data_IF_708934134549
#
_entry.id   IF_708934134549
#
_cell.length_a   1.000
_cell.length_b   1.000
_cell.length_c   1.000
_cell.angle_alpha   90.00
_cell.angle_beta   90.00
_cell.angle_gamma   90.00
#
_symmetry.space_group_name_H-M   'P 1'
#
loop_
_entity.id
_entity.type
_entity.pdbx_description
1 polymer ?
#
# COMPACT_ATOMS: atom_id res chain seq x y z
N UNK A 1 -15.16 -6.74 15.05
CA UNK A 1 -13.71 -6.26 14.63
C UNK A 1 -14.00 -5.05 13.81
N UNK A 2 -12.77 -3.84 14.18
CA UNK A 2 -12.94 -2.62 13.92
C UNK A 2 -11.84 -2.64 13.08
N UNK A 3 -11.66 -1.86 11.63
CA UNK A 3 -11.25 -1.98 10.28
C UNK A 3 -9.66 -1.93 10.90
N UNK A 4 -9.12 -1.53 12.02
CA UNK A 4 -7.88 -1.42 12.30
C UNK A 4 -7.21 -2.72 13.02
N UNK A 5 -7.86 -3.69 13.73
CA UNK A 5 -7.35 -4.74 13.39
C UNK A 5 -6.97 -5.57 12.27
N UNK A 6 -7.61 -5.06 11.13
CA UNK A 6 -6.70 -5.72 9.71
C UNK A 6 -5.35 -5.44 9.45
N UNK A 7 -5.18 -4.27 9.95
CA UNK A 7 -3.84 -4.13 9.56
C UNK A 7 -2.56 -3.65 10.49
N UNK A 8 -1.55 -4.46 9.56
CA UNK A 8 -0.14 -3.49 10.67
C UNK A 8 0.41 -2.21 9.97
N UNK A 9 0.35 -1.53 10.22
CA UNK A 9 0.93 -0.11 10.16
C UNK A 9 2.33 0.08 10.15
N UNK A 10 3.06 0.58 9.12
CA UNK A 10 4.32 1.00 9.51
C UNK A 10 4.52 2.39 9.00
N UNK A 11 4.40 3.42 10.19
CA UNK A 11 4.93 4.70 10.17
C UNK A 11 6.09 5.18 9.80
N UNK A 12 6.20 6.53 8.88
CA UNK A 12 7.59 6.83 9.32
C UNK A 12 7.94 7.47 10.72
N UNK A 13 9.20 7.86 10.81
CA UNK A 13 9.62 7.90 12.11
C UNK A 13 9.58 9.58 12.43
N UNK A 14 9.86 10.36 11.27
CA UNK A 14 9.75 11.81 11.13
C UNK A 14 8.60 12.04 10.39
N UNK A 15 7.98 13.39 10.37
CA UNK A 15 6.99 13.88 9.61
C UNK A 15 6.87 13.49 7.72
N UNK A 16 5.43 13.29 7.80
CA UNK A 16 4.97 13.32 6.01
C UNK A 16 5.53 14.51 5.38
N UNK A 17 5.82 13.99 3.88
CA UNK A 17 5.90 15.19 3.17
C UNK A 17 4.76 16.15 3.16
N UNK A 18 4.72 17.31 3.34
CA UNK A 18 3.25 17.80 3.06
C UNK A 18 2.80 18.36 1.47
N UNK A 19 1.81 17.46 1.65
CA UNK A 19 0.69 18.18 0.76
C UNK A 19 0.20 19.11 1.25
N UNK A 20 0.28 20.14 0.12
CA UNK A 20 -0.47 22.18 -0.20
C UNK A 20 -2.04 21.81 0.39
N UNK A 21 -2.17 20.78 -0.10
CA UNK A 21 -4.07 20.47 0.26
C UNK A 21 -4.82 19.20 0.13
N UNK A 22 -6.04 18.66 -0.14
CA UNK A 22 -6.74 17.67 -0.03
C UNK A 22 -6.21 17.46 -1.00
N UNK A 23 -6.81 18.22 -2.57
CA UNK A 23 -6.70 18.06 -3.51
C UNK A 23 -5.31 17.58 -4.44
N UNK A 24 -4.47 18.34 -3.77
CA UNK A 24 -2.94 17.79 -4.25
C UNK A 24 -3.12 16.70 -3.93
N UNK A 25 -3.11 16.12 -2.58
CA UNK A 25 -2.77 14.55 -1.88
C UNK A 25 -4.22 13.60 -3.04
N UNK A 26 -4.80 13.97 -3.18
CA UNK A 26 -5.89 12.81 -4.10
C UNK A 26 -5.28 12.78 -5.67
N UNK A 27 -5.14 14.18 -6.34
CA UNK A 27 -3.92 14.34 -7.54
C UNK A 27 -2.78 13.05 -7.27
N UNK A 28 -1.91 12.91 -6.35
CA UNK A 28 -0.28 12.56 -6.66
C UNK A 28 -0.16 11.19 -5.87
N UNK A 29 -1.32 11.37 -4.48
CA UNK A 29 -1.15 10.07 -3.64
C UNK A 29 -1.41 8.81 -3.99
N UNK A 30 -0.87 7.83 -4.14
CA UNK A 30 -1.06 6.88 -4.78
C UNK A 30 -0.07 5.44 -3.45
N UNK A 31 -0.38 3.82 -4.28
CA UNK A 31 0.36 3.11 -3.66
C UNK A 31 0.63 2.11 -4.63
N UNK A 32 1.50 1.24 -4.22
CA UNK A 32 2.15 -0.20 -4.62
C UNK A 32 1.32 -1.06 -3.91
N UNK A 33 0.56 -1.86 -4.44
CA UNK A 33 -0.18 -3.08 -4.08
C UNK A 33 0.68 -4.88 -4.05
N UNK A 34 1.22 -5.15 -3.03
CA UNK A 34 1.78 -6.07 -3.43
C UNK A 34 1.12 -7.53 -2.72
N UNK A 35 0.63 -8.04 -3.35
CA UNK A 35 -0.14 -9.78 -3.28
C UNK A 35 1.00 -11.13 -2.78
N UNK A 36 0.29 -11.95 -1.62
CA UNK A 36 1.32 -12.82 -1.60
C UNK A 36 1.26 -14.05 -0.45
N UNK A 37 1.60 -14.86 0.00
CA UNK A 37 1.25 -15.81 1.16
C UNK A 37 1.66 -14.71 2.28
N UNK A 38 1.03 -15.03 3.71
CA UNK A 38 1.14 -14.76 4.66
C UNK A 38 2.82 -14.11 4.82
N UNK A 39 3.25 -15.10 4.93
CA UNK A 39 4.72 -15.69 5.47
C UNK A 39 5.92 -14.30 4.51
N UNK A 40 5.48 -14.59 3.25
CA UNK A 40 6.03 -13.33 2.68
C UNK A 40 5.94 -11.75 2.68
N UNK A 41 4.46 -11.57 3.25
CA UNK A 41 3.52 -10.36 3.10
C UNK A 41 4.64 -9.93 4.65
N UNK A 42 4.55 -10.99 5.73
CA UNK A 42 4.78 -10.83 7.03
C UNK A 42 6.91 -10.51 6.94
N UNK A 43 7.35 -11.06 6.23
CA UNK A 43 8.84 -10.67 5.87
C UNK A 43 9.11 -9.85 5.51
N UNK A 44 8.16 -9.41 4.10
CA UNK A 44 8.21 -8.10 3.35
C UNK A 44 7.96 -6.74 4.28
N UNK A 45 7.12 -6.94 4.99
CA UNK A 45 6.52 -5.73 6.01
C UNK A 45 7.57 -5.57 6.98
N UNK A 46 7.97 -6.51 7.67
CA UNK A 46 9.38 -6.31 8.47
C UNK A 46 10.62 -5.44 8.06
N UNK A 47 10.54 -5.56 6.74
CA UNK A 47 12.15 -5.46 5.87
C UNK A 47 11.66 -3.85 5.09
N UNK A 48 9.98 -3.61 4.85
CA UNK A 48 10.07 -2.30 4.70
C UNK A 48 10.14 -1.39 5.89
N UNK A 49 10.02 -1.55 7.30
CA UNK A 49 10.18 -1.01 7.89
C UNK A 49 11.69 0.07 8.06
N UNK A 50 12.79 -0.59 7.32
CA UNK A 50 13.06 0.56 7.33
C UNK A 50 13.89 1.71 6.39
N UNK A 51 12.71 1.18 4.68
CA UNK A 51 12.42 2.28 4.20
C UNK A 51 11.93 3.22 4.12
N UNK A 52 10.49 2.94 5.17
CA UNK A 52 9.49 4.00 5.45
C UNK A 52 9.78 5.71 6.00
N UNK A 53 9.55 6.73 5.51
CA UNK A 53 10.07 7.79 5.56
C UNK A 53 11.28 7.76 5.01
N UNK A 54 12.02 7.47 3.82
CA UNK A 54 13.21 7.39 2.92
C UNK A 54 12.33 6.91 2.08
N UNK A 55 13.36 7.23 1.22
CA UNK A 55 13.43 6.18 -0.73
C UNK A 55 11.97 6.69 -1.27
N UNK A 56 11.41 8.08 -0.76
CA UNK A 56 10.19 8.39 -0.92
C UNK A 56 9.04 7.62 -0.77
N UNK A 57 9.09 6.75 0.19
CA UNK A 57 7.91 5.76 0.80
C UNK A 57 7.41 6.68 1.92
N UNK A 58 6.03 7.00 1.51
CA UNK A 58 5.39 7.98 3.19
C UNK A 58 5.00 7.08 3.92
N UNK A 59 4.55 5.63 3.86
CA UNK A 59 4.06 4.95 4.40
C UNK A 59 3.94 3.89 4.30
N UNK A 60 3.91 1.97 4.70
CA UNK A 60 3.29 1.01 4.47
C UNK A 60 2.05 0.47 5.61
N UNK A 61 1.57 -0.55 5.14
CA UNK A 61 0.85 -1.56 5.49
C UNK A 61 0.34 -2.30 5.28
N UNK A 62 0.34 -3.84 5.91
CA UNK A 62 0.26 -5.48 5.77
C UNK A 62 -1.17 -5.79 6.43
N UNK A 63 -1.78 -6.56 5.63
CA UNK A 63 -2.93 -7.14 5.76
C UNK A 63 -2.24 -8.19 7.21
N UNK A 64 -3.26 -8.64 8.19
CA UNK A 64 -3.09 -9.35 9.26
C UNK A 64 -3.60 -10.97 8.51
N UNK A 65 -4.99 -10.71 8.50
CA UNK A 65 -5.70 -11.62 7.62
C UNK A 65 -6.12 -11.58 6.18
N UNK A 66 -6.45 -12.62 5.57
CA UNK A 66 -6.36 -12.28 4.08
C UNK A 66 -7.35 -11.39 3.23
N UNK A 67 -6.47 -10.40 2.68
CA UNK A 67 -7.37 -9.60 1.75
C UNK A 67 -8.65 -10.23 1.26
N UNK A 68 -9.96 -9.43 1.12
CA UNK A 68 -11.15 -9.30 1.16
C UNK A 68 -11.20 -9.17 -0.02
N UNK A 69 -10.27 -8.76 -0.80
CA UNK A 69 -10.27 -8.43 -2.43
C UNK A 69 -8.87 -8.72 -3.05
N UNK A 70 -8.58 -9.40 -4.03
CA UNK A 70 -7.96 -9.58 -4.79
C UNK A 70 -8.05 -9.63 -6.50
N UNK A 71 -7.13 -8.79 -7.19
CA UNK A 71 -7.39 -9.15 -8.34
C UNK A 71 -7.37 -10.75 -9.10
N UNK A 72 -7.68 -10.52 -10.22
CA UNK A 72 -8.20 -11.95 -10.96
C UNK A 72 -6.77 -12.71 -11.03
N UNK A 73 -6.45 -13.72 -10.85
CA UNK A 73 -5.57 -14.86 -10.78
C UNK A 73 -4.48 -14.89 -9.62
N UNK A 74 -5.32 -14.61 -8.54
CA UNK A 74 -4.75 -15.18 -7.22
C UNK A 74 -5.56 -15.59 -6.26
N UNK A 75 -5.35 -16.27 -5.70
CA UNK A 75 -6.08 -17.12 -4.43
C UNK A 75 -6.86 -17.05 -3.84
N UNK A 76 -7.91 -17.63 -2.74
CA UNK A 76 -8.33 -17.03 -1.54
C UNK A 76 -6.97 -17.59 -0.13
N UNK A 77 -7.20 -16.69 0.48
CA UNK A 77 -6.04 -17.12 1.99
C UNK A 77 -4.87 -15.93 1.09
N UNK A 78 -4.61 -14.77 0.07
CA UNK A 78 -3.76 -14.30 -0.31
C UNK A 78 -3.69 -12.99 0.81
N UNK A 79 -2.33 -12.26 1.54
CA UNK A 79 -2.12 -11.19 1.87
C UNK A 79 -1.52 -10.33 0.73
N UNK A 80 -1.88 -8.68 1.36
CA UNK A 80 -1.48 -7.65 0.86
C UNK A 80 -0.76 -6.65 1.95
N UNK A 81 0.96 -6.08 1.09
CA UNK A 81 1.76 -5.51 1.51
C UNK A 81 1.07 -3.79 0.58
N UNK A 82 0.69 -2.94 0.93
CA UNK A 82 0.85 -1.51 0.93
C UNK A 82 1.62 -0.78 1.15
N UNK A 83 2.40 0.02 -0.61
CA UNK A 83 3.22 0.71 0.26
C UNK A 83 2.65 2.28 -0.81
N UNK A 84 2.87 3.25 0.53
CA UNK A 84 1.83 4.71 -0.26
C UNK A 84 3.13 5.58 -0.29
N UNK A 85 3.27 6.16 -1.81
CA UNK A 85 4.29 7.02 -2.10
C UNK A 85 3.08 7.97 -3.42
N UNK A 86 3.87 8.77 -3.49
CA UNK A 86 3.65 10.10 -4.32
C UNK A 86 4.31 9.85 -5.86
N UNK A 87 3.04 9.56 -7.06
CA UNK A 87 2.97 9.17 -8.33
C UNK A 87 3.78 9.83 -8.95
N UNK A 88 4.67 11.05 -8.86
CA UNK A 88 5.82 11.78 -9.18
C UNK A 88 7.22 11.07 -8.63
N UNK A 89 7.23 10.06 -7.71
CA UNK A 89 7.97 9.46 -7.52
C UNK A 89 8.33 7.70 -7.79
N UNK A 90 6.62 7.39 -7.98
CA UNK A 90 6.64 5.99 -7.95
C UNK A 90 7.06 4.78 -8.89
N UNK A 91 7.71 5.34 -9.59
CA UNK A 91 8.86 4.53 -10.86
C UNK A 91 10.21 4.37 -9.95
N UNK A 92 10.50 5.21 -9.05
CA UNK A 92 11.55 5.35 -8.11
C UNK A 92 11.02 4.35 -7.21
N UNK A 93 10.45 4.22 -6.30
CA UNK A 93 9.93 3.66 -5.35
C UNK A 93 9.79 1.93 -5.80
N UNK A 94 8.86 1.81 -7.17
CA UNK A 94 9.21 0.10 -7.22
C UNK A 94 10.30 -0.37 -7.84
N UNK A 95 11.27 0.60 -8.66
CA UNK A 95 12.67 -0.31 -8.49
C UNK A 95 13.56 0.06 -7.19
N UNK A 96 13.21 0.52 -6.15
CA UNK A 96 13.61 0.24 -4.95
C UNK A 96 13.05 -0.75 -4.01
N UNK A 97 11.74 -1.20 -4.23
CA UNK A 97 10.79 -2.53 -3.81
C UNK A 97 11.50 -3.45 -4.75
N UNK A 98 11.75 -3.93 -5.68
CA UNK A 98 12.29 -4.55 -6.58
C UNK A 98 13.60 -4.56 -6.53
N UNK A 99 14.29 -3.61 -6.38
CA UNK A 99 16.09 -4.46 -5.98
C UNK A 99 16.16 -4.52 -4.81
N UNK A 100 15.24 -4.46 -4.02
CA UNK A 100 15.75 -4.15 -2.20
C UNK A 100 14.82 -5.45 -1.77
N UNK A 101 13.67 -5.91 -1.59
CA UNK A 101 12.67 -6.42 -1.75
C UNK A 101 12.47 -7.71 -2.61
N UNK A 102 13.16 -7.82 -3.54
CA UNK A 102 12.87 -9.08 -4.80
C UNK A 102 11.78 -9.03 -5.27
N UNK A 103 10.61 -7.67 -5.17
CA UNK A 103 9.17 -8.00 -5.12
C UNK A 103 8.93 -7.60 -7.08
N UNK A 104 8.84 -8.54 -8.03
CA UNK A 104 8.00 -8.12 -9.56
C UNK A 104 6.87 -7.98 -9.83
N UNK A 105 6.06 -8.34 -8.53
CA UNK A 105 4.63 -8.83 -9.37
C UNK A 105 3.84 -7.31 -8.09
N UNK A 106 3.93 -6.31 -8.88
CA UNK A 106 2.79 -5.03 -7.65
C UNK A 106 1.83 -4.16 -8.52
N UNK A 107 0.90 -3.73 -8.51
CA UNK A 107 0.07 -2.96 -8.99
C UNK A 107 0.05 -1.82 -8.28
N UNK A 108 -0.49 -0.44 -8.86
CA UNK A 108 -0.26 0.57 -8.95
C UNK A 108 -1.37 1.05 -8.99
N UNK A 109 -2.16 1.54 -7.26
CA UNK A 109 -3.47 2.51 -7.69
C UNK A 109 -3.55 3.62 -6.90
N UNK A 110 -4.05 4.45 -6.94
CA UNK A 110 -4.69 5.76 -6.75
C UNK A 110 -5.55 5.79 -5.35
N UNK A 111 -5.02 6.96 -4.24
CA UNK A 111 -6.10 6.98 -3.20
C UNK A 111 -7.51 7.11 -3.84
N UNK A 112 -7.55 8.28 -5.03
CA UNK A 112 -8.99 8.89 -5.38
C UNK A 112 -10.14 7.75 -5.46
N UNK A 113 -9.27 6.96 -6.35
CA UNK A 113 -9.79 5.52 -7.06
C UNK A 113 -10.45 4.51 -5.80
N UNK A 114 -9.30 4.46 -4.44
CA UNK A 114 -9.65 3.42 -3.61
C UNK A 114 -10.81 4.35 -2.86
N UNK A 115 -11.26 5.71 -3.02
CA UNK A 115 -12.22 6.24 -2.37
C UNK A 115 -13.64 6.39 -3.18
N UNK A 116 -13.18 6.31 -4.58
CA UNK A 116 -14.40 5.92 -5.84
C UNK A 116 -15.37 4.71 -5.20
N UNK A 117 -14.33 3.54 -5.26
CA UNK A 117 -15.01 2.19 -5.29
C UNK A 117 -15.41 2.05 -3.55
N UNK A 118 -15.20 2.79 -2.76
CA UNK A 118 -15.84 3.14 -1.45
C UNK A 118 -16.78 3.63 -1.19
N UNK A 119 -17.00 4.53 -2.01
CA UNK A 119 -18.48 5.18 -2.32
C UNK A 119 -19.51 4.58 -3.05
N UNK A 120 -18.77 4.14 -4.35
CA UNK A 120 -19.75 3.52 -5.23
C UNK A 120 -20.26 1.63 -4.22
N UNK A 121 -19.49 1.57 -3.32
CA UNK A 121 -20.04 -0.11 -2.96
C UNK A 121 -21.24 0.31 -1.71
N UNK A 122 -21.42 1.54 -1.02
CA UNK A 122 -21.93 2.19 -0.14
C UNK A 122 -23.14 2.91 -0.86
N UNK A 123 -23.46 2.85 -2.28
CA UNK A 123 -24.54 3.43 -2.87
C UNK A 123 -25.53 2.02 -3.07
N UNK A 124 -24.90 1.17 -3.21
CA UNK A 124 -25.56 -0.45 -3.43
C UNK A 124 -25.91 -1.39 -1.92
N UNK A 125 -25.83 -0.42 -1.37
CA UNK A 125 -26.29 -1.40 -0.05
C UNK A 125 -27.05 -0.70 0.69
#
# INVERSE_FOLDING_TARGET
>A
MSQDDQFVWISPKEERPSYQSYSEYLEHNGKWIIYGGKNLIEDLGSKILTMVGKDDILSAKFTRNPALKVPEGYEHDVHALIVYCDDRNNESVKRKLKDRLGVDKMFWKYDRETIQEVLNSKVHD
#
